data_IF_425891127424
#
_entry.id   IF_425891127424
#
_cell.length_a   1.000
_cell.length_b   1.000
_cell.length_c   1.000
_cell.angle_alpha   90.00
_cell.angle_beta   90.00
_cell.angle_gamma   90.00
#
_symmetry.space_group_name_H-M   'P 1'
#
loop_
_entity.id
_entity.type
_entity.pdbx_description
1 polymer ?
#
# COMPACT_ATOMS: atom_id res chain seq x y z
N UNK A 1 -10.14 -6.72 -11.63
CA UNK A 1 -9.28 -5.49 -12.46
C UNK A 1 -8.19 -5.17 -11.54
N UNK A 2 -6.83 -5.06 -11.96
CA UNK A 2 -5.77 -4.34 -10.97
C UNK A 2 -5.92 -2.98 -10.75
N UNK A 3 -5.32 -2.65 -9.56
CA UNK A 3 -5.31 -0.94 -9.39
C UNK A 3 -3.88 -1.33 -8.82
N UNK A 4 -3.10 -0.23 -9.38
CA UNK A 4 -1.61 0.57 -9.42
C UNK A 4 -1.16 1.32 -8.84
N UNK A 5 -0.93 1.90 -7.30
CA UNK A 5 -1.23 2.67 -6.92
C UNK A 5 0.74 2.96 -6.94
N UNK A 6 1.55 4.00 -7.23
CA UNK A 6 3.12 3.98 -7.29
C UNK A 6 3.54 5.29 -6.32
N UNK A 7 4.19 5.36 -5.64
CA UNK A 7 4.57 6.14 -5.08
C UNK A 7 3.51 6.82 -3.67
N UNK A 8 2.71 6.13 -3.18
CA UNK A 8 1.50 6.69 -2.31
C UNK A 8 1.88 7.70 -1.18
N UNK A 9 2.88 7.81 -0.67
CA UNK A 9 3.74 8.73 0.06
C UNK A 9 4.23 10.01 -0.27
N UNK A 10 4.17 9.92 -1.89
CA UNK A 10 4.47 11.22 -2.68
C UNK A 10 3.53 12.11 -2.53
N UNK A 11 1.92 12.06 -2.38
CA UNK A 11 1.08 12.37 -3.43
C UNK A 11 -0.04 12.99 -2.35
N UNK A 12 -0.30 12.55 -0.91
CA UNK A 12 -1.52 12.86 0.04
C UNK A 12 -0.55 13.16 1.62
N UNK A 13 -1.26 13.84 2.49
CA UNK A 13 -1.09 14.25 4.04
C UNK A 13 -1.66 12.71 4.41
N UNK A 14 -1.63 12.26 5.47
CA UNK A 14 -1.89 10.92 6.51
C UNK A 14 -3.32 11.29 6.28
N UNK A 15 -4.39 12.50 6.29
CA UNK A 15 -5.45 12.29 6.65
C UNK A 15 -6.40 11.68 5.70
N UNK A 16 -5.45 12.28 4.30
CA UNK A 16 -6.19 11.54 3.08
C UNK A 16 -5.99 10.47 2.47
N UNK A 17 -4.86 10.09 2.85
CA UNK A 17 -4.48 8.58 2.57
C UNK A 17 -4.95 7.28 3.03
N UNK A 18 -5.36 7.47 4.34
CA UNK A 18 -6.26 6.67 5.24
C UNK A 18 -7.91 6.76 4.56
N UNK A 19 -8.36 7.33 4.04
CA UNK A 19 -9.17 7.69 3.58
C UNK A 19 -9.49 6.92 2.31
N UNK A 20 -8.41 7.31 1.27
CA UNK A 20 -7.67 6.72 -0.10
C UNK A 20 -7.66 4.66 0.12
N UNK A 21 -7.10 4.78 0.95
CA UNK A 21 -7.13 3.10 1.34
C UNK A 21 -8.32 2.60 1.78
N UNK A 22 -9.12 3.07 2.53
CA UNK A 22 -10.41 2.80 2.97
C UNK A 22 -11.37 2.39 1.29
N UNK A 23 -11.37 3.63 0.84
CA UNK A 23 -12.16 3.66 -0.41
C UNK A 23 -11.72 2.32 -1.35
N UNK A 24 -9.82 2.60 -1.60
CA UNK A 24 -9.76 1.44 -2.32
C UNK A 24 -10.05 -0.04 -1.98
N UNK A 25 -9.97 0.07 -0.57
CA UNK A 25 -10.23 -1.33 0.12
C UNK A 25 -11.79 -1.55 -0.45
N UNK A 26 -12.88 -0.92 -0.55
CA UNK A 26 -14.18 -1.07 -0.51
C UNK A 26 -14.34 -1.59 -1.88
N UNK A 27 -13.46 -1.42 -2.74
CA UNK A 27 -13.75 -1.75 -3.97
C UNK A 27 -12.88 -2.96 -4.48
N UNK A 28 -13.63 -4.37 -4.38
CA UNK A 28 -13.43 -6.09 -4.60
C UNK A 28 -12.40 -6.00 -5.79
N UNK A 29 -11.10 -5.45 -5.80
CA UNK A 29 -10.01 -5.83 -6.57
C UNK A 29 -8.58 -5.62 -5.91
N UNK A 30 -8.34 -6.50 -6.90
CA UNK A 30 -6.47 -6.77 -6.35
C UNK A 30 -5.73 -5.48 -6.70
N UNK A 31 -5.22 -4.59 -5.25
CA UNK A 31 -4.50 -3.10 -5.46
C UNK A 31 -3.06 -3.66 -4.96
N UNK A 32 -1.90 -2.94 -5.84
CA UNK A 32 -0.41 -2.89 -5.06
C UNK A 32 -0.35 -1.40 -5.23
N UNK A 33 0.59 -1.40 -3.69
CA UNK A 33 0.60 -0.04 -3.42
C UNK A 33 2.31 -0.21 -3.04
N UNK A 34 3.00 1.23 -3.84
CA UNK A 34 4.43 1.48 -3.68
C UNK A 34 4.15 2.54 -2.51
N UNK A 35 4.97 2.57 -1.43
CA UNK A 35 4.94 3.53 -0.57
C UNK A 35 6.75 3.76 -0.03
N UNK A 36 7.16 4.72 0.62
CA UNK A 36 8.55 4.78 1.22
C UNK A 36 7.92 5.01 2.75
N UNK A 37 7.20 5.60 2.90
CA UNK A 37 6.88 6.06 3.96
C UNK A 37 6.00 5.13 4.91
N UNK A 38 6.81 4.40 5.69
CA UNK A 38 6.31 3.31 7.37
C UNK A 38 5.20 3.40 8.03
N UNK A 39 5.17 4.93 8.23
CA UNK A 39 3.79 5.44 8.92
C UNK A 39 2.68 5.43 8.30
N UNK A 40 2.35 5.26 6.86
CA UNK A 40 0.89 4.28 6.15
C UNK A 40 1.11 3.28 6.60
N UNK A 41 -0.11 2.97 7.44
CA UNK A 41 -0.78 1.44 7.78
C UNK A 41 -1.90 1.27 7.09
N UNK A 42 -1.77 0.11 5.80
CA UNK A 42 -2.52 -0.77 5.28
C UNK A 42 -2.84 -1.57 6.01
N UNK A 43 -4.32 -2.05 6.65
CA UNK A 43 -4.52 -3.09 6.83
C UNK A 43 -4.03 -4.66 6.57
N UNK A 44 -2.92 -5.47 7.31
CA UNK A 44 -2.72 -6.49 6.40
C UNK A 44 -3.37 -7.51 6.57
N UNK A 45 -4.89 -7.40 7.40
CA UNK A 45 -5.75 -8.80 7.63
C UNK A 45 -6.05 -9.47 6.68
N UNK A 46 -6.12 -9.05 5.06
CA UNK A 46 -6.27 -9.82 4.13
C UNK A 46 -4.70 -9.31 2.95
N UNK A 47 -3.75 -8.89 3.00
CA UNK A 47 -2.58 -8.33 2.24
C UNK A 47 -1.37 -9.00 3.19
N UNK A 48 -0.40 -8.66 2.13
CA UNK A 48 1.02 -9.08 1.53
C UNK A 48 2.08 -8.13 1.98
N UNK A 49 2.58 -8.01 2.74
CA UNK A 49 3.58 -6.81 2.42
C UNK A 49 5.20 -7.10 2.11
N UNK A 50 5.46 -6.44 0.93
CA UNK A 50 6.75 -7.31 0.30
C UNK A 50 7.93 -5.54 0.79
N UNK A 51 9.29 -6.06 1.30
CA UNK A 51 10.29 -4.88 1.11
C UNK A 51 11.15 -5.22 0.15
N UNK A 52 11.20 -3.88 -0.50
CA UNK A 52 11.99 -4.00 -1.80
C UNK A 52 13.25 -3.19 -1.84
N UNK A 53 15.28 -3.79 -1.29
CA UNK A 53 15.88 -2.92 -1.35
C UNK A 53 17.34 -3.72 -2.53
N UNK A 54 17.72 -2.30 -3.28
CA UNK A 54 18.40 -2.87 -4.35
C UNK A 54 17.63 -3.85 -5.87
N UNK A 55 16.70 -3.28 -5.40
CA UNK A 55 15.96 -4.28 -6.75
C UNK A 55 15.47 -5.98 -6.22
N UNK A 56 15.58 -6.42 -5.06
CA UNK A 56 15.54 -7.65 -4.46
C UNK A 56 13.99 -6.94 -3.68
N UNK A 57 12.97 -8.35 -3.84
CA UNK A 57 11.64 -8.06 -3.76
C UNK A 57 11.59 -9.39 -2.35
N UNK A 58 11.29 -8.74 -0.73
CA UNK A 58 11.03 -10.08 0.12
C UNK A 58 9.77 -9.82 0.47
N UNK A 59 8.82 -11.12 0.46
CA UNK A 59 8.35 -10.77 1.35
C UNK A 59 8.17 -10.86 3.18
N UNK A 60 7.71 -9.75 3.31
CA UNK A 60 7.38 -9.66 5.10
C UNK A 60 6.42 -10.28 5.64
N UNK A 61 7.22 -11.79 6.76
CA UNK A 61 6.26 -11.90 7.82
C UNK A 61 5.09 -11.13 9.07
N UNK A 62 4.24 -10.55 7.89
CA UNK A 62 3.93 -8.73 9.32
C UNK A 62 2.62 -9.59 10.15
#
# INVERSE_FOLDING_TARGET
SILLVDDLSSELDNKNVDRLIDLMLSQKKQIFISTTDQKIRIPTNEGKMFHVEHGLVEEQSV
#
